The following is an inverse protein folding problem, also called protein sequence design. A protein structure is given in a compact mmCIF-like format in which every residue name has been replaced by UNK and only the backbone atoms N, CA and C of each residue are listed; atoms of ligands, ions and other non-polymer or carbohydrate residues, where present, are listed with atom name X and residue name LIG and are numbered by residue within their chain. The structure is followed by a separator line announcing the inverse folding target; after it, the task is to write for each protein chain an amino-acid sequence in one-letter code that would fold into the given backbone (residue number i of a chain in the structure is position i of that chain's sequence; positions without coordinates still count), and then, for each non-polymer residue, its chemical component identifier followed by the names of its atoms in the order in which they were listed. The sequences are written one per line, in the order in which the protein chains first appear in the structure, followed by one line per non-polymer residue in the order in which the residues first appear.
data_IF_677045668348
#
_entry.id   IF_677045668348
#
_cell.length_a   1.000
_cell.length_b   1.000
_cell.length_c   1.000
_cell.angle_alpha   90.00
_cell.angle_beta   90.00
_cell.angle_gamma   90.00
#
_symmetry.space_group_name_H-M   'P 1'
#
loop_
_entity.id
_entity.type
_entity.pdbx_description
1 polymer ?
#
# COMPACT_ATOMS: atom_id res chain seq x y z
N UNK A 1 11.89 7.24 6.66
CA UNK A 1 12.46 5.62 6.15
C UNK A 1 12.62 5.84 4.50
N UNK A 2 13.20 5.33 3.97
CA UNK A 2 13.50 5.13 2.53
C UNK A 2 14.29 3.68 1.78
N UNK A 3 13.67 2.90 0.76
CA UNK A 3 14.00 1.82 -0.28
C UNK A 3 13.71 2.33 -1.51
N UNK A 4 14.83 2.91 -1.81
CA UNK A 4 15.39 3.08 -3.45
C UNK A 4 14.74 4.78 -3.48
N UNK A 5 13.45 4.44 -4.39
CA UNK A 5 12.77 5.73 -4.81
C UNK A 5 10.82 5.89 -3.80
N UNK A 6 11.27 4.86 -2.84
CA UNK A 6 10.00 4.71 -1.82
C UNK A 6 10.26 5.74 -0.75
N UNK A 7 9.84 6.22 -0.02
CA UNK A 7 9.98 7.18 0.94
C UNK A 7 8.43 7.33 2.07
N UNK A 8 8.95 6.94 3.32
CA UNK A 8 7.72 7.24 4.19
C UNK A 8 8.53 8.32 5.15
N UNK A 9 7.48 9.00 5.24
CA UNK A 9 7.71 10.06 6.33
C UNK A 9 6.62 10.32 7.52
N UNK A 10 6.36 10.01 8.58
CA UNK A 10 5.61 10.35 9.88
C UNK A 10 5.68 11.44 10.62
N UNK A 11 4.91 12.32 10.45
CA UNK A 11 5.15 13.79 11.10
C UNK A 11 3.85 13.84 12.49
N UNK A 12 4.06 14.28 13.57
CA UNK A 12 3.14 14.30 14.66
C UNK A 12 2.71 16.08 15.00
N UNK A 13 2.31 16.47 15.63
CA UNK A 13 1.66 17.70 16.44
C UNK A 13 2.61 17.75 17.00
N UNK A 14 3.11 18.33 17.91
CA UNK A 14 3.88 18.67 19.35
C UNK A 14 2.93 18.40 20.09
N UNK A 15 1.94 18.43 20.69
CA UNK A 15 0.94 18.28 21.35
C UNK A 15 1.01 16.65 21.73
N UNK A 16 1.31 15.78 20.68
CA UNK A 16 1.22 14.25 20.43
C UNK A 16 2.57 13.46 21.02
N UNK A 17 3.40 14.95 21.11
CA UNK A 17 4.91 14.22 20.44
C UNK A 17 5.36 13.40 21.80
N UNK A 18 4.85 13.66 23.29
CA UNK A 18 5.32 12.87 24.16
C UNK A 18 4.51 11.58 25.09
N UNK A 19 3.61 11.45 23.49
CA UNK A 19 3.01 10.26 23.81
C UNK A 19 3.04 9.11 22.51
N UNK A 20 4.55 9.60 21.97
CA UNK A 20 4.50 8.90 20.87
C UNK A 20 5.87 8.37 21.83
N UNK A 21 6.12 6.87 21.55
CA UNK A 21 7.36 5.64 21.88
C UNK A 21 7.57 4.56 20.91
N UNK A 22 8.48 3.88 20.75
CA UNK A 22 8.59 2.72 20.23
C UNK A 22 9.10 2.72 18.87
N UNK A 23 9.58 3.95 18.12
CA UNK A 23 9.76 4.63 16.87
C UNK A 23 10.50 3.81 16.17
N UNK A 24 10.13 2.59 15.65
CA UNK A 24 11.16 1.82 14.34
C UNK A 24 10.53 1.85 12.84
N UNK A 25 11.69 1.74 12.30
CA UNK A 25 11.50 1.55 11.15
C UNK A 25 12.35 0.53 10.02
N UNK A 26 11.58 0.15 9.69
CA UNK A 26 12.34 -1.12 8.68
C UNK A 26 11.81 -0.87 6.65
N UNK A 27 12.78 -1.83 5.99
CA UNK A 27 12.21 -2.19 4.83
C UNK A 27 12.08 -3.51 4.41
N UNK A 28 11.80 -3.95 3.24
CA UNK A 28 11.74 -5.15 2.39
C UNK A 28 11.61 -4.82 0.62
N UNK A 29 12.31 -5.06 0.18
CA UNK A 29 12.56 -5.24 -1.44
C UNK A 29 12.23 -6.45 -1.85
N UNK A 30 10.86 -6.23 -2.89
CA UNK A 30 10.53 -6.83 -3.55
C UNK A 30 10.87 -7.27 -4.66
N UNK A 31 11.43 -6.73 -5.69
CA UNK A 31 12.00 -6.57 -7.00
C UNK A 31 12.68 -7.53 -8.10
N UNK A 32 13.75 -7.16 -8.36
CA UNK A 32 14.57 -8.17 -9.17
C UNK A 32 14.53 -9.36 -8.65
N UNK A 33 14.27 -10.70 -8.62
CA UNK A 33 14.79 -11.53 -7.53
C UNK A 33 14.52 -11.88 -6.84
N UNK A 34 13.19 -10.94 -6.65
CA UNK A 34 12.04 -10.94 -4.79
C UNK A 34 12.98 -10.23 -4.00
N UNK A 35 14.00 -9.77 -4.44
CA UNK A 35 15.19 -8.83 -3.27
C UNK A 35 15.37 -7.48 -3.26
N UNK A 36 15.64 -7.25 -4.70
CA UNK A 36 15.58 -5.82 -4.98
C UNK A 36 14.71 -4.34 -4.56
N UNK A 37 15.26 -3.75 -4.66
CA UNK A 37 14.24 -2.11 -3.49
C UNK A 37 13.53 -1.83 -4.65
N UNK A 38 13.64 -1.84 -6.07
CA UNK A 38 12.82 -1.20 -6.82
C UNK A 38 11.26 -1.27 -6.31
N UNK A 39 11.15 -2.38 -5.90
CA UNK A 39 9.57 -2.81 -5.58
C UNK A 39 9.93 -3.27 -4.17
N UNK A 40 8.83 -2.85 -3.49
CA UNK A 40 8.37 -3.60 -1.98
C UNK A 40 7.67 -2.58 -0.70
N UNK A 41 8.15 -2.81 0.51
CA UNK A 41 8.35 -1.56 1.17
C UNK A 41 8.63 -1.10 2.03
N UNK A 42 8.31 -0.11 2.75
CA UNK A 42 8.58 1.00 3.68
C UNK A 42 8.06 1.03 4.43
N UNK A 43 8.14 0.62 6.22
CA UNK A 43 7.41 0.69 7.52
C UNK A 43 8.14 1.54 8.66
N UNK A 44 6.76 2.77 8.95
CA UNK A 44 7.43 3.21 10.35
C UNK A 44 6.12 2.18 11.13
N UNK A 45 6.72 1.97 12.41
CA UNK A 45 5.86 1.49 13.65
C UNK A 45 6.27 2.33 14.77
N UNK A 46 5.33 2.82 15.50
CA UNK A 46 5.31 3.19 16.97
C UNK A 46 4.17 3.38 18.14
N UNK A 47 4.26 3.47 19.31
CA UNK A 47 3.04 3.30 20.32
C UNK A 47 2.68 4.97 20.17
N UNK A 48 1.61 5.25 19.85
CA UNK A 48 0.69 6.23 20.60
C UNK A 48 -0.27 6.04 21.36
N UNK A 49 0.35 6.46 23.03
CA UNK A 49 -0.42 6.25 23.84
C UNK A 49 -0.12 4.21 24.48
N UNK A 50 -1.32 4.07 24.57
CA UNK A 50 -1.38 1.94 24.21
C UNK A 50 -1.68 1.60 23.33
N UNK A 51 -2.00 2.48 22.04
CA UNK A 51 -1.95 1.88 20.75
C UNK A 51 -0.92 1.74 19.58
N UNK A 52 -0.55 0.27 19.23
CA UNK A 52 0.46 0.19 18.11
C UNK A 52 -0.04 0.37 17.22
N UNK A 53 0.91 1.27 16.25
CA UNK A 53 0.65 1.69 15.01
C UNK A 53 1.56 1.32 14.32
N UNK A 54 1.20 0.88 12.88
CA UNK A 54 2.48 0.40 12.40
C UNK A 54 1.70 0.83 10.24
N UNK A 55 2.42 2.14 9.83
CA UNK A 55 2.26 2.46 8.69
C UNK A 55 3.27 2.14 7.41
N UNK A 56 2.50 1.29 6.42
CA UNK A 56 3.42 0.69 5.23
C UNK A 56 3.59 1.29 4.03
N UNK A 57 4.10 1.86 3.79
CA UNK A 57 4.16 2.40 2.35
C UNK A 57 4.97 1.28 1.28
N UNK A 58 4.13 1.02 0.06
CA UNK A 58 4.32 0.05 -0.90
C UNK A 58 4.21 0.09 -2.26
N UNK A 59 5.25 -0.38 -2.74
CA UNK A 59 5.34 -0.13 -3.72
C UNK A 59 5.23 -1.21 -5.06
N UNK A 60 4.20 -2.21 -5.31
CA UNK A 60 4.33 -3.29 -5.77
C UNK A 60 4.47 -3.13 -7.69
N UNK A 61 4.67 -4.63 -8.37
CA UNK A 61 4.82 -4.91 -9.61
C UNK A 61 3.76 -4.54 -10.56
N UNK A 62 4.51 -3.62 -11.59
CA UNK A 62 4.19 -2.89 -12.72
C UNK A 62 3.38 -3.98 -13.73
N UNK A 63 2.56 -3.13 -14.18
CA UNK A 63 2.04 -3.74 -16.07
C UNK A 63 0.48 -4.49 -15.35
N UNK A 64 -0.26 -4.79 -16.27
CA UNK A 64 -1.86 -5.00 -15.76
C UNK A 64 -2.35 -6.63 -15.33
N UNK A 65 -1.26 -7.37 -16.19
CA UNK A 65 -1.43 -8.37 -16.25
C UNK A 65 -0.54 -9.67 -14.55
N UNK A 66 0.07 -8.45 -14.08
CA UNK A 66 1.28 -8.85 -12.93
C UNK A 66 0.12 -9.06 -11.65
N UNK A 67 -0.92 -9.53 -11.54
CA UNK A 67 -1.80 -9.10 -10.72
C UNK A 67 -1.23 -10.58 -9.17
N UNK A 68 -0.84 -11.44 -10.14
CA UNK A 68 -0.61 -12.61 -8.74
C UNK A 68 1.33 -12.25 -8.19
N UNK A 69 1.87 -11.34 -9.12
CA UNK A 69 3.06 -11.04 -8.62
C UNK A 69 3.12 -10.12 -7.39
N UNK A 70 1.93 -9.02 -8.20
CA UNK A 70 1.74 -8.20 -6.49
C UNK A 70 0.97 -8.10 -5.59
N UNK A 71 0.16 -9.56 -5.66
CA UNK A 71 -0.63 -10.59 -4.92
C UNK A 71 0.99 -11.28 -3.33
N UNK A 72 1.81 -11.62 -4.27
CA UNK A 72 3.01 -11.90 -4.00
C UNK A 72 3.98 -11.03 -3.21
N UNK A 73 3.99 -9.88 -3.90
CA UNK A 73 4.66 -8.84 -2.88
C UNK A 73 3.96 -8.88 -1.64
N UNK A 74 2.80 -8.25 -2.06
CA UNK A 74 2.13 -8.14 -0.65
C UNK A 74 2.41 -9.11 0.56
N UNK A 75 1.98 -10.43 0.09
CA UNK A 75 2.70 -11.64 1.04
C UNK A 75 4.14 -11.67 1.08
N UNK A 76 4.67 -11.53 0.20
CA UNK A 76 6.57 -10.92 0.80
C UNK A 76 6.64 -9.76 1.66
N UNK A 77 6.09 -8.69 1.99
CA UNK A 77 6.35 -7.71 2.89
C UNK A 77 5.71 -8.02 3.92
N UNK A 78 4.36 -8.73 4.15
CA UNK A 78 3.83 -9.04 5.30
C UNK A 78 4.88 -10.27 6.17
N UNK A 79 5.46 -11.14 5.64
CA UNK A 79 6.60 -12.54 6.00
C UNK A 79 7.91 -11.36 6.60
N UNK A 80 8.13 -10.50 5.74
CA UNK A 80 9.40 -10.58 5.79
C UNK A 80 9.52 -8.74 6.72
N UNK A 81 8.96 -8.06 6.41
CA UNK A 81 9.00 -6.76 7.40
C UNK A 81 8.87 -7.23 8.90
N UNK A 82 10.00 -6.85 9.58
CA UNK A 82 9.43 -6.99 11.42
C UNK A 82 10.44 -5.81 12.02
N UNK A 83 9.96 -5.70 13.16
CA UNK A 83 11.04 -4.74 13.22
C UNK A 83 11.10 -5.07 15.23
N UNK A 84 12.76 -4.61 15.64
CA UNK A 84 13.40 -4.77 16.46
C UNK A 84 12.13 -4.11 17.72
N UNK A 85 12.74 -5.06 18.96
CA UNK A 85 11.73 -4.39 20.30
C UNK A 85 12.85 -4.11 21.29
N UNK A 86 11.87 -3.01 22.32
CA UNK A 86 12.94 -2.46 22.97
C UNK A 86 13.75 -3.76 24.20
N UNK A 87 12.96 -4.81 24.44
CA UNK A 87 13.36 -5.90 24.86
C UNK A 87 14.01 -6.88 23.95
N UNK A 88 14.98 -7.05 23.71
CA UNK A 88 15.60 -7.47 22.50
C UNK A 88 15.25 -9.30 22.77
N UNK A 89 15.37 -9.63 23.86
CA UNK A 89 14.66 -11.20 24.14
C UNK A 89 13.38 -11.25 23.48
N UNK A 90 12.74 -10.57 23.44
CA UNK A 90 11.40 -10.64 22.43
C UNK A 90 11.21 -11.01 21.41
N UNK A 91 10.39 -11.80 20.82
CA UNK A 91 10.21 -11.85 18.97
C UNK A 91 9.98 -10.52 18.23
N UNK A 92 10.41 -10.26 17.20
CA UNK A 92 10.65 -9.48 17.12
C UNK A 92 9.10 -9.41 16.04
N UNK A 93 8.15 -7.43 16.25
CA UNK A 93 7.03 -7.32 15.65
C UNK A 93 6.77 -7.47 13.83
N UNK A 94 6.35 -8.63 13.42
CA UNK A 94 5.37 -8.34 12.36
C UNK A 94 4.28 -7.50 11.77
N UNK A 95 4.08 -7.08 10.85
CA UNK A 95 2.98 -6.25 10.45
C UNK A 95 1.99 -6.39 11.18
N UNK A 96 1.08 -7.76 11.44
CA UNK A 96 -0.35 -8.43 11.78
C UNK A 96 0.11 -7.93 13.05
N UNK A 97 0.80 -7.65 14.06
CA UNK A 97 0.93 -7.96 15.87
C UNK A 97 0.23 -6.15 16.05
N UNK A 98 0.71 -5.37 15.00
CA UNK A 98 0.00 -4.02 15.10
C UNK A 98 -1.52 -4.17 15.83
N UNK A 99 -2.11 -3.17 16.73
CA UNK A 99 -3.40 -2.95 16.98
C UNK A 99 -3.92 -2.02 15.55
N UNK A 100 -3.18 -0.99 14.93
CA UNK A 100 -3.47 -0.51 14.01
C UNK A 100 -2.59 -0.26 12.37
N UNK A 101 -3.22 -0.91 11.60
CA UNK A 101 -2.03 -1.08 10.36
C UNK A 101 -3.10 -0.47 9.23
N UNK A 102 -2.29 0.87 8.67
CA UNK A 102 -2.42 1.28 7.67
C UNK A 102 -1.22 1.31 6.46
N UNK A 103 -2.24 0.84 4.95
CA UNK A 103 -1.36 0.64 4.29
C UNK A 103 -1.56 1.55 2.89
N UNK A 104 -0.42 1.78 2.14
CA UNK A 104 -0.63 3.13 1.53
C UNK A 104 0.12 2.98 0.36
N UNK A 105 0.72 4.01 -0.99
CA UNK A 105 1.51 3.67 -1.88
C UNK A 105 1.08 3.69 -3.55
N UNK A 106 1.80 3.23 -4.21
CA UNK A 106 1.33 2.64 -5.71
C UNK A 106 1.27 1.17 -5.81
N UNK A 107 0.40 0.71 -5.20
CA UNK A 107 0.04 -0.71 -5.34
C UNK A 107 -0.29 -1.27 -6.97
N UNK A 108 -0.37 -0.55 -7.55
CA UNK A 108 -0.41 -0.75 -9.24
C UNK A 108 -1.29 -2.13 -9.90
N UNK A 109 -2.44 -2.51 -8.91
CA UNK A 109 -3.17 -3.16 -9.17
C UNK A 109 -4.40 -2.07 -10.24
N UNK A 110 -4.99 -3.09 -11.98
CA UNK A 110 -5.21 -2.06 -12.26
C UNK A 110 -6.96 -2.45 -12.87
N UNK A 111 -7.72 -1.77 -13.59
CA UNK A 111 -8.97 -2.06 -13.90
C UNK A 111 -8.87 -3.50 -14.95
N UNK A 112 -9.31 -4.30 -14.97
CA UNK A 112 -9.41 -5.58 -15.87
C UNK A 112 -11.19 -5.78 -16.39
N UNK A 113 -10.91 -6.35 -17.29
CA UNK A 113 -12.51 -6.80 -18.15
C UNK A 113 -13.03 -5.61 -18.40
N UNK A 114 -12.78 -4.48 -18.67
CA UNK A 114 -13.63 -3.53 -18.99
C UNK A 114 -12.74 -2.20 -20.14
N UNK A 115 -13.38 -1.94 -21.51
CA UNK A 115 -12.79 -1.65 -22.45
C UNK A 115 -12.47 0.68 -22.40
N UNK A 116 -11.59 0.62 -23.11
CA UNK A 116 -10.90 2.07 -22.45
C UNK A 116 -12.45 2.98 -22.93
N UNK A 117 -13.45 2.99 -23.79
CA UNK A 117 -13.99 3.60 -24.22
C UNK A 117 -15.24 3.66 -23.04
N UNK A 118 -15.48 2.57 -22.34
CA UNK A 118 -16.26 2.15 -20.88
C UNK A 118 -15.91 2.69 -20.08
N UNK A 119 -14.69 2.67 -19.75
CA UNK A 119 -14.18 3.43 -18.69
C UNK A 119 -14.26 4.95 -18.76
N UNK A 120 -13.88 5.65 -19.80
CA UNK A 120 -13.90 6.92 -20.31
C UNK A 120 -15.39 7.45 -20.03
N UNK A 121 -16.47 6.31 -20.31
CA UNK A 121 -17.74 7.35 -19.80
C UNK A 121 -18.23 6.97 -18.60
N UNK A 122 -17.66 5.76 -17.71
CA UNK A 122 -17.99 5.60 -16.31
C UNK A 122 -17.36 6.72 -15.37
N UNK A 123 -15.76 7.41 -16.37
CA UNK A 123 -15.12 8.67 -15.15
C UNK A 123 -16.23 9.90 -15.63
N UNK A 124 -16.66 10.24 -17.13
CA UNK A 124 -17.57 11.40 -17.60
C UNK A 124 -18.51 11.45 -16.71
N UNK A 125 -19.31 10.62 -16.63
CA UNK A 125 -20.65 9.99 -15.10
C UNK A 125 -20.25 10.21 -13.90
N UNK A 126 -19.21 10.04 -13.41
CA UNK A 126 -18.75 10.11 -12.07
C UNK A 126 -19.23 8.61 -11.24
N UNK A 127 -19.34 7.82 -12.50
CA UNK A 127 -19.85 6.73 -11.74
C UNK A 127 -18.69 5.20 -11.45
N UNK A 128 -17.87 6.25 -10.24
CA UNK A 128 -16.62 5.30 -9.69
C UNK A 128 -17.10 4.34 -9.11
N UNK A 129 -18.31 3.90 -8.76
CA UNK A 129 -18.53 2.54 -8.13
C UNK A 129 -18.39 1.57 -9.02
N UNK A 130 -19.17 1.37 -10.25
CA UNK A 130 -19.71 0.73 -11.39
C UNK A 130 -17.80 0.66 -11.60
N UNK A 131 -16.94 1.42 -12.08
CA UNK A 131 -15.67 1.23 -12.22
C UNK A 131 -14.49 0.79 -11.20
N UNK A 132 -14.96 0.58 -10.04
CA UNK A 132 -14.55 0.17 -9.01
C UNK A 132 -14.57 -1.63 -8.95
N UNK A 133 -16.02 -2.20 -9.62
CA UNK A 133 -16.70 -3.37 -9.85
C UNK A 133 -15.24 -4.16 -11.15
N UNK A 134 -14.21 -3.19 -11.48
CA UNK A 134 -13.34 -3.78 -12.48
C UNK A 134 -11.80 -3.69 -11.48
N UNK A 135 -11.48 -3.34 -10.57
CA UNK A 135 -10.51 -2.92 -10.12
C UNK A 135 -9.86 -4.27 -9.41
N UNK A 136 -8.65 -4.72 -10.03
CA UNK A 136 -8.19 -5.72 -9.20
C UNK A 136 -7.94 -6.02 -8.39
N UNK A 137 -7.46 -4.55 -7.29
CA UNK A 137 -7.36 -4.60 -6.28
C UNK A 137 -9.07 -5.19 -5.30
N UNK A 138 -9.55 -4.39 -5.75
CA UNK A 138 -11.00 -4.99 -4.74
C UNK A 138 -11.21 -6.35 -4.99
N UNK A 139 -11.33 -6.82 -6.24
CA UNK A 139 -11.65 -8.06 -6.87
C UNK A 139 -10.88 -9.31 -5.51
N UNK A 140 -9.68 -8.92 -5.71
CA UNK A 140 -8.54 -9.52 -4.96
C UNK A 140 -8.76 -9.81 -3.89
N UNK A 141 -8.86 -8.65 -2.74
CA UNK A 141 -9.97 -8.61 -1.58
C UNK A 141 -10.68 -9.22 -1.19
N UNK A 142 -11.62 -9.14 -2.09
CA UNK A 142 -13.04 -10.10 -2.04
C UNK A 142 -12.59 -11.71 -2.45
N UNK A 143 -11.77 -12.31 -3.00
CA UNK A 143 -11.48 -13.07 -3.12
C UNK A 143 -10.33 -13.45 -1.82
N UNK A 144 -10.23 -13.20 -1.10
CA UNK A 144 -9.10 -13.02 -0.03
C UNK A 144 -7.80 -13.15 -0.42
N UNK A 145 -7.09 -12.79 -1.59
CA UNK A 145 -5.58 -13.07 -2.17
C UNK A 145 -5.09 -12.77 -1.68
N UNK A 146 -5.69 -11.12 -1.56
CA UNK A 146 -4.41 -10.13 -0.88
C UNK A 146 -5.31 -9.01 -0.39
N UNK A 147 -4.55 -8.28 0.88
CA UNK A 147 -5.74 -7.43 1.74
C UNK A 147 -6.49 -8.12 2.68
N UNK A 148 -6.56 -9.44 3.01
CA UNK A 148 -7.48 -9.85 3.78
C UNK A 148 -7.63 -8.83 5.20
N UNK A 149 -9.09 -8.82 5.14
CA UNK A 149 -9.34 -8.25 6.49
C UNK A 149 -9.11 -6.86 6.78
N UNK A 150 -8.30 -5.91 5.80
CA UNK A 150 -8.39 -4.51 5.40
C UNK A 150 -9.87 -3.77 5.06
N UNK A 151 -10.05 -2.81 5.54
CA UNK A 151 -11.05 -1.80 4.74
C UNK A 151 -10.22 -0.80 4.08
N UNK A 152 -11.02 -0.12 3.00
CA UNK A 152 -10.70 0.64 1.69
C UNK A 152 -11.93 1.82 2.01
N UNK A 153 -11.63 2.84 1.68
CA UNK A 153 -12.91 3.99 1.83
C UNK A 153 -13.35 3.62 0.35
N UNK A 154 -14.76 4.61 0.14
CA UNK A 154 -15.21 4.59 -0.50
C UNK A 154 -14.62 5.27 -1.85
N UNK A 155 -14.16 4.99 -3.29
CA UNK A 155 -13.30 5.76 -4.10
C UNK A 155 -14.49 6.67 -4.78
N UNK A 156 -14.39 7.98 -4.56
CA UNK A 156 -15.06 8.50 -5.19
C UNK A 156 -14.57 9.97 -5.72
N UNK A 157 -12.82 9.67 -6.04
CA UNK A 157 -12.79 10.48 -7.26
C UNK A 157 -12.05 9.61 -8.81
N UNK A 158 -11.31 10.03 -9.49
CA UNK A 158 -11.16 9.40 -11.31
C UNK A 158 -9.75 8.41 -10.98
N UNK A 159 -9.28 7.46 -11.32
CA UNK A 159 -8.49 6.97 -11.57
C UNK A 159 -6.94 7.91 -11.72
N UNK A 160 -5.67 7.47 -10.88
CA UNK A 160 -4.55 8.07 -10.55
C UNK A 160 -3.48 8.34 -11.21
N UNK A 161 -3.89 7.06 -12.25
CA UNK A 161 -2.44 6.68 -13.42
C UNK A 161 -3.34 6.36 -14.92
N UNK A 162 -3.18 6.61 -15.96
CA UNK A 162 -1.94 7.35 -16.29
C UNK A 162 -1.89 8.49 -16.58
N UNK A 163 -1.41 9.77 -16.81
CA UNK A 163 -0.84 11.57 -16.79
C UNK A 163 -0.13 11.40 -17.88
N UNK A 164 -0.03 12.46 -18.59
CA UNK A 164 1.17 13.10 -19.25
C UNK A 164 1.23 14.15 -18.37
N UNK A 165 2.65 14.35 -18.15
CA UNK A 165 3.55 14.89 -17.49
C UNK A 165 3.37 16.56 -17.34
N UNK A 166 2.61 17.34 -15.86
CA UNK A 166 2.34 18.66 -16.29
C UNK A 166 0.75 18.56 -16.23
N UNK A 167 0.14 17.71 -16.50
CA UNK A 167 -1.12 17.82 -16.92
C UNK A 167 -2.07 17.15 -16.22
N UNK A 168 -3.35 17.14 -16.48
CA UNK A 168 -4.46 16.11 -15.88
C UNK A 168 -5.11 15.25 -17.03
N UNK A 169 -4.70 15.35 -18.06
CA UNK A 169 -4.97 14.96 -19.60
C UNK A 169 -4.56 13.17 -19.67
N UNK A 170 -5.36 12.35 -19.64
CA UNK A 170 -4.56 10.81 -19.96
C UNK A 170 -3.81 10.89 -20.88
N UNK A 171 -2.45 9.82 -20.74
CA UNK A 171 -1.71 9.51 -21.43
C UNK A 171 -2.22 8.86 -22.46
N UNK A 172 -1.38 9.30 -24.13
CA UNK A 172 -1.93 9.05 -25.20
C UNK A 172 -0.79 7.63 -25.57
#
# INVERSE_FOLDING_TARGET
VRLVGMMLLVFAREEHASFISEVEAETVGTGIMGKMGNKGGVAVRFLLHSSSVCVVNAHLAAHTEEVERRNQDYRDIVSRLSFPQIDATLPRLSIPNHDIILWLGDLNYRLTEVDVEKVKLLIEDQDFQTLQQHDQLSLQRGKKLAFSGYSEGAVTFQPTYKYDTGSSKWDT
#
